data_IF_977171612188
#
_entry.id   IF_977171612188
#
_cell.length_a   1.000
_cell.length_b   1.000
_cell.length_c   1.000
_cell.angle_alpha   90.00
_cell.angle_beta   90.00
_cell.angle_gamma   90.00
#
_symmetry.space_group_name_H-M   'P 1'
#
loop_
_entity.id
_entity.type
_entity.pdbx_description
1 polymer ?
#
# COMPACT_ATOMS: atom_id res chain seq x y z
N UNK A 1 12.34 -38.99 6.72
CA UNK A 1 13.42 -38.09 5.49
C UNK A 1 13.05 -36.82 5.57
N UNK A 2 13.36 -35.98 5.46
CA UNK A 2 12.83 -34.58 5.38
C UNK A 2 13.47 -33.99 3.47
N UNK A 3 12.51 -33.43 3.01
CA UNK A 3 12.59 -33.09 1.96
C UNK A 3 13.90 -31.99 2.05
N UNK A 4 14.72 -31.99 1.08
CA UNK A 4 15.38 -30.46 0.70
C UNK A 4 14.61 -29.23 0.62
N UNK A 5 13.86 -28.24 1.10
CA UNK A 5 13.59 -27.01 0.68
C UNK A 5 14.38 -26.49 -0.68
N UNK A 6 13.91 -26.78 -1.73
CA UNK A 6 14.31 -26.23 -3.11
C UNK A 6 14.33 -24.76 -2.87
N UNK A 7 15.33 -24.21 -2.90
CA UNK A 7 15.63 -22.94 -3.16
C UNK A 7 15.27 -22.31 -4.33
N UNK A 8 14.10 -21.99 -4.32
CA UNK A 8 13.41 -21.29 -5.75
C UNK A 8 14.45 -20.16 -6.29
N UNK A 9 15.11 -20.58 -7.24
CA UNK A 9 16.54 -19.98 -7.67
C UNK A 9 15.78 -18.61 -8.57
N UNK A 10 15.69 -17.42 -7.87
CA UNK A 10 14.94 -16.41 -8.51
C UNK A 10 15.68 -16.10 -9.86
N UNK A 11 14.63 -15.92 -11.02
CA UNK A 11 14.63 -15.96 -12.52
C UNK A 11 15.46 -14.09 -12.11
N UNK A 12 16.71 -14.00 -13.34
CA UNK A 12 17.15 -12.46 -13.18
C UNK A 12 16.22 -12.15 -13.95
N UNK A 13 15.89 -10.49 -13.30
CA UNK A 13 14.99 -9.65 -14.49
C UNK A 13 15.60 -8.99 -15.20
N UNK A 14 14.52 -9.34 -16.41
CA UNK A 14 15.08 -8.99 -17.86
C UNK A 14 15.38 -7.31 -17.84
N UNK A 15 15.89 -6.81 -16.52
CA UNK A 15 16.51 -5.40 -16.77
C UNK A 15 17.31 -5.49 -16.18
N UNK A 16 17.79 -6.15 -15.81
CA UNK A 16 18.80 -6.23 -14.70
C UNK A 16 19.16 -5.90 -13.50
N UNK A 17 17.68 -5.22 -13.12
CA UNK A 17 17.72 -4.71 -11.82
C UNK A 17 17.61 -6.18 -10.25
N UNK A 18 17.87 -5.74 -9.30
CA UNK A 18 17.82 -6.98 -8.34
C UNK A 18 16.19 -7.22 -8.13
N UNK A 19 15.81 -8.26 -8.00
CA UNK A 19 14.75 -9.01 -7.36
C UNK A 19 13.80 -8.42 -6.59
N UNK A 20 12.34 -7.72 -5.84
CA UNK A 20 12.06 -7.23 -5.04
C UNK A 20 12.39 -8.05 -3.82
N UNK A 21 12.56 -9.27 -3.92
CA UNK A 21 13.05 -10.21 -2.77
C UNK A 21 14.04 -10.10 -2.49
N UNK A 22 15.21 -10.12 -3.16
CA UNK A 22 16.25 -9.21 -2.84
C UNK A 22 16.63 -8.58 -2.04
N UNK A 23 16.33 -7.15 -2.85
CA UNK A 23 16.20 -5.62 -2.04
C UNK A 23 15.22 -5.75 -0.61
N UNK A 24 14.40 -6.28 -0.59
CA UNK A 24 14.03 -6.57 0.86
C UNK A 24 14.71 -7.36 2.01
N UNK A 25 15.18 -8.63 1.50
CA UNK A 25 16.57 -9.30 1.62
C UNK A 25 17.93 -8.41 2.25
N UNK A 26 18.20 -7.55 1.29
CA UNK A 26 19.40 -6.69 1.85
C UNK A 26 19.01 -5.93 2.66
N UNK A 27 17.65 -5.73 2.85
CA UNK A 27 16.82 -4.78 3.74
C UNK A 27 16.77 -5.14 5.70
N UNK A 28 17.51 -6.45 5.22
CA UNK A 28 16.87 -7.62 6.69
C UNK A 28 15.20 -7.62 6.98
N UNK A 29 14.50 -7.41 5.96
CA UNK A 29 13.02 -7.58 5.41
C UNK A 29 12.51 -9.08 5.04
N UNK A 30 11.81 -9.59 5.45
CA UNK A 30 10.98 -10.88 4.73
C UNK A 30 10.42 -10.56 3.19
N UNK A 31 10.51 -11.42 2.44
CA UNK A 31 9.93 -10.92 1.10
C UNK A 31 7.99 -10.66 1.12
N UNK A 32 7.54 -11.42 2.08
CA UNK A 32 6.02 -11.28 2.35
C UNK A 32 5.78 -10.21 3.63
N UNK A 33 6.51 -9.44 4.07
CA UNK A 33 6.58 -8.30 5.29
C UNK A 33 6.29 -7.06 3.89
N UNK A 34 5.23 -6.46 4.50
CA UNK A 34 4.67 -5.10 3.94
C UNK A 34 6.45 -4.32 4.04
N UNK A 35 7.07 -3.62 3.30
CA UNK A 35 7.99 -2.71 3.97
C UNK A 35 6.89 -1.56 4.37
N UNK A 36 7.54 -0.94 5.73
CA UNK A 36 7.04 0.31 6.37
C UNK A 36 8.79 0.61 6.35
N UNK A 37 8.26 1.95 6.14
CA UNK A 37 9.74 2.68 6.39
C UNK A 37 9.35 4.41 7.13
N UNK A 38 10.15 4.81 8.21
CA UNK A 38 9.82 5.47 8.94
C UNK A 38 10.83 6.72 8.47
N UNK A 39 9.78 7.68 7.45
CA UNK A 39 10.78 9.18 7.52
C UNK A 39 10.63 10.51 8.26
N UNK A 40 11.28 10.91 8.95
CA UNK A 40 11.66 12.26 8.81
C UNK A 40 10.58 13.11 8.91
N UNK A 41 10.25 13.80 9.43
CA UNK A 41 8.67 14.83 9.54
C UNK A 41 9.38 16.14 8.73
N UNK A 42 8.74 16.36 7.73
CA UNK A 42 9.14 17.79 6.94
C UNK A 42 9.21 18.94 7.19
N UNK A 43 8.54 18.99 8.47
CA UNK A 43 9.04 20.27 9.15
C UNK A 43 10.01 20.28 10.25
N UNK A 44 10.77 19.25 10.02
CA UNK A 44 11.98 19.10 11.15
C UNK A 44 13.21 20.22 10.77
N UNK A 45 13.33 20.13 9.71
CA UNK A 45 14.04 21.60 9.11
C UNK A 45 13.48 23.23 9.87
N UNK A 46 12.38 23.28 9.60
CA UNK A 46 11.84 24.81 10.55
C UNK A 46 11.77 24.64 12.12
N UNK A 47 11.86 23.46 12.23
CA UNK A 47 11.74 22.80 13.97
C UNK A 47 12.44 24.21 14.79
N UNK A 48 13.85 24.50 14.32
CA UNK A 48 14.77 25.56 15.31
C UNK A 48 13.88 26.72 14.96
N UNK A 49 13.55 26.95 13.79
CA UNK A 49 13.11 28.65 13.34
C UNK A 49 11.45 28.76 14.48
N UNK A 50 10.80 27.69 14.61
CA UNK A 50 9.07 27.48 14.93
C UNK A 50 9.76 27.67 16.45
N UNK A 51 10.64 27.51 16.79
CA UNK A 51 11.12 27.16 18.40
C UNK A 51 11.53 28.57 18.68
N UNK A 52 11.99 29.05 17.78
CA UNK A 52 12.84 30.19 18.32
C UNK A 52 11.86 31.47 18.25
N UNK A 53 10.91 31.21 17.60
CA UNK A 53 9.92 32.32 17.48
C UNK A 53 8.78 31.66 18.62
N UNK A 54 8.83 30.82 18.93
CA UNK A 54 7.74 30.04 20.35
C UNK A 54 8.36 30.99 21.61
N UNK A 55 9.85 30.91 21.55
CA UNK A 55 10.65 31.34 22.74
C UNK A 55 10.46 33.23 22.69
N UNK A 56 10.70 33.39 21.57
CA UNK A 56 10.58 34.55 21.43
C UNK A 56 8.93 35.90 21.76
N UNK A 57 7.99 34.59 21.74
CA UNK A 57 7.00 35.03 21.57
C UNK A 57 6.65 34.61 23.21
N UNK A 58 7.07 33.67 23.81
CA UNK A 58 7.04 33.35 25.20
C UNK A 58 7.48 34.45 26.41
N UNK A 59 8.98 34.91 25.70
CA UNK A 59 9.74 36.21 26.49
C UNK A 59 8.66 37.22 26.98
N UNK A 60 7.97 37.36 25.78
CA UNK A 60 7.16 38.95 25.52
C UNK A 60 5.88 38.64 26.17
N UNK A 61 5.16 37.56 26.28
CA UNK A 61 3.98 37.04 26.83
C UNK A 61 4.13 37.80 28.35
N UNK A 62 5.24 36.60 29.18
CA UNK A 62 5.62 36.22 30.50
C UNK A 62 5.59 37.16 31.52
N UNK A 63 5.73 38.44 30.81
CA UNK A 63 6.20 39.86 31.81
C UNK A 63 4.96 40.13 32.32
N UNK A 64 3.46 39.85 31.48
CA UNK A 64 1.61 39.91 31.37
C UNK A 64 1.11 39.10 31.70
N UNK A 65 1.42 37.70 31.30
CA UNK A 65 0.50 36.47 31.76
C UNK A 65 0.73 36.07 32.90
N UNK A 66 -0.37 35.68 34.29
CA UNK A 66 0.17 34.65 34.93
C UNK A 66 0.83 33.46 35.10
N UNK A 67 0.76 33.03 36.04
CA UNK A 67 1.33 31.44 36.40
C UNK A 67 0.63 30.81 35.24
N UNK A 68 -0.96 30.52 35.14
CA UNK A 68 -1.63 29.94 34.09
C UNK A 68 -1.67 30.25 32.97
N UNK A 69 -1.32 31.48 32.91
CA UNK A 69 -0.99 31.69 30.99
C UNK A 69 0.40 30.64 30.62
N UNK A 70 1.39 30.84 31.44
CA UNK A 70 2.50 30.22 31.05
C UNK A 70 2.32 29.13 31.04
N UNK A 71 1.73 28.49 32.08
CA UNK A 71 1.88 26.44 31.67
C UNK A 71 1.01 26.44 30.69
N UNK A 72 0.03 26.99 29.92
CA UNK A 72 -0.87 26.35 28.82
C UNK A 72 -0.25 27.05 27.77
N UNK A 73 0.55 28.13 27.49
CA UNK A 73 1.73 28.56 26.07
C UNK A 73 2.52 27.39 26.07
N UNK A 74 3.38 27.09 27.03
CA UNK A 74 4.46 25.86 27.42
C UNK A 74 3.53 24.39 27.18
N UNK A 75 2.36 24.00 27.58
CA UNK A 75 1.45 22.88 27.38
C UNK A 75 1.47 22.88 25.38
N UNK A 76 0.77 24.36 24.91
CA UNK A 76 0.64 24.30 23.86
C UNK A 76 2.00 24.19 22.98
N UNK A 77 3.54 24.69 22.91
CA UNK A 77 4.43 24.80 22.75
C UNK A 77 4.84 23.37 22.24
N UNK A 78 4.45 22.48 23.63
CA UNK A 78 5.12 20.86 23.55
C UNK A 78 4.22 20.34 23.14
N UNK A 79 2.81 20.72 22.55
CA UNK A 79 1.94 19.68 21.44
C UNK A 79 2.34 19.84 20.19
N UNK A 80 2.79 21.24 19.80
CA UNK A 80 3.07 21.02 18.52
C UNK A 80 4.43 20.97 18.24
N UNK A 81 5.54 21.02 18.99
CA UNK A 81 6.76 20.07 19.09
C UNK A 81 6.38 18.85 18.97
N UNK A 82 5.00 18.13 19.63
CA UNK A 82 5.33 16.52 19.73
C UNK A 82 4.64 16.16 18.10
N UNK A 83 3.65 17.42 17.80
CA UNK A 83 3.17 17.13 16.32
C UNK A 83 4.12 17.45 15.19
N UNK A 84 5.22 18.25 15.56
CA UNK A 84 6.18 18.20 14.35
C UNK A 84 7.14 17.20 14.06
N UNK A 85 7.51 16.72 15.84
CA UNK A 85 8.28 15.57 15.39
C UNK A 85 7.30 14.35 15.53
N UNK A 86 6.26 14.42 14.71
CA UNK A 86 5.80 13.18 14.44
C UNK A 86 5.95 12.21 13.15
N UNK A 87 6.91 10.84 13.37
CA UNK A 87 7.52 10.75 12.19
C UNK A 87 6.54 10.15 11.06
N UNK A 88 6.60 10.78 9.67
CA UNK A 88 5.40 9.70 8.40
C UNK A 88 6.43 8.80 8.10
N UNK A 89 4.91 7.43 7.91
CA UNK A 89 5.28 6.57 7.36
C UNK A 89 5.51 6.15 6.08
N UNK A 90 6.33 5.80 5.34
CA UNK A 90 5.89 5.50 4.14
C UNK A 90 6.05 3.79 3.65
N UNK A 91 4.32 3.47 3.02
CA UNK A 91 4.28 2.21 3.07
C UNK A 91 4.40 1.54 1.49
N UNK A 92 5.08 0.74 0.93
CA UNK A 92 5.41 -0.12 -0.47
C UNK A 92 4.52 -0.84 -0.55
N UNK A 93 3.68 -0.84 -1.66
CA UNK A 93 3.12 -2.02 -1.68
C UNK A 93 3.38 -1.97 -2.92
N UNK A 94 2.22 -3.56 -3.30
CA UNK A 94 2.57 -3.83 -5.20
C UNK A 94 1.62 -3.05 -5.66
N UNK A 95 1.09 -2.19 -5.47
CA UNK A 95 -0.23 -1.37 -5.98
C UNK A 95 -0.15 0.10 -6.56
N UNK A 96 0.79 0.34 -5.34
CA UNK A 96 1.37 1.68 -4.72
C UNK A 96 2.43 2.09 -3.60
N UNK A 97 2.26 3.47 -3.33
CA UNK A 97 3.16 3.80 -2.58
C UNK A 97 1.65 4.41 -1.50
N UNK A 98 2.32 4.15 -0.53
CA UNK A 98 1.06 4.89 0.84
C UNK A 98 1.87 5.98 1.89
N UNK A 99 1.49 7.41 1.96
CA UNK A 99 2.30 8.09 2.69
C UNK A 99 1.03 8.63 3.54
N UNK A 100 1.32 8.07 5.17
CA UNK A 100 1.11 8.46 5.86
C UNK A 100 1.66 9.72 6.94
N UNK A 101 0.84 10.50 7.37
CA UNK A 101 1.63 11.59 8.33
C UNK A 101 0.39 12.01 9.13
N UNK A 102 -0.40 12.94 9.11
CA UNK A 102 -1.32 13.47 9.37
C UNK A 102 -2.81 13.05 8.62
N UNK A 103 -2.51 13.14 6.82
CA UNK A 103 -3.59 12.19 6.17
C UNK A 103 -2.73 11.31 5.44
N UNK A 104 -3.54 10.31 5.19
CA UNK A 104 -2.95 9.05 4.15
C UNK A 104 -3.18 9.96 2.66
N UNK A 105 -1.90 9.53 1.74
CA UNK A 105 -1.91 9.76 0.24
C UNK A 105 -1.54 8.48 -0.27
N UNK A 106 -2.02 7.94 -1.10
CA UNK A 106 -1.89 7.15 -2.02
C UNK A 106 -1.27 7.33 -3.60
N UNK A 107 -0.71 6.79 -3.96
CA UNK A 107 0.40 7.01 -5.20
C UNK A 107 0.18 6.00 -5.92
N UNK A 108 -0.80 5.62 -6.86
CA UNK A 108 -0.69 4.41 -7.56
C UNK A 108 0.54 4.48 -8.61
N UNK A 109 1.37 2.99 -8.68
CA UNK A 109 2.44 2.84 -9.47
C UNK A 109 2.41 3.62 -10.99
N UNK A 110 0.94 4.01 -11.76
CA UNK A 110 0.56 3.97 -12.99
C UNK A 110 0.73 5.31 -13.20
N UNK A 111 0.75 6.37 -11.97
CA UNK A 111 0.66 7.60 -11.54
C UNK A 111 2.40 8.23 -11.51
N UNK A 112 2.87 7.46 -11.29
CA UNK A 112 4.64 7.50 -11.08
C UNK A 112 5.04 7.59 -12.50
N UNK A 113 5.92 8.77 -12.97
CA UNK A 113 6.55 9.02 -14.23
C UNK A 113 8.10 8.50 -14.02
N UNK A 114 8.58 9.23 -13.15
CA UNK A 114 10.09 8.43 -12.63
C UNK A 114 10.06 8.95 -11.42
N UNK A 115 11.17 8.07 -10.70
CA UNK A 115 11.48 8.29 -9.60
C UNK A 115 12.99 8.74 -9.29
N UNK A 116 13.83 9.95 -8.51
CA UNK A 116 15.11 10.14 -8.54
C UNK A 116 15.43 10.69 -6.78
N UNK A 117 17.02 10.60 -7.03
CA UNK A 117 17.39 11.12 -5.44
C UNK A 117 17.59 12.60 -5.55
N UNK A 118 16.70 13.54 -4.05
CA UNK A 118 16.75 14.53 -4.74
C UNK A 118 18.15 15.06 -3.41
N UNK A 119 18.62 15.83 -3.85
CA UNK A 119 19.37 17.15 -2.89
C UNK A 119 18.39 17.62 -2.35
N UNK A 120 17.99 17.74 -0.75
CA UNK A 120 16.46 18.27 -0.16
C UNK A 120 17.29 19.88 -0.50
N UNK A 121 16.15 21.05 -0.18
CA UNK A 121 16.19 22.22 -0.75
C UNK A 121 16.71 23.04 0.27
N UNK A 122 16.89 22.69 1.95
CA UNK A 122 17.34 23.57 2.78
C UNK A 122 18.83 22.76 3.37
N UNK A 123 18.73 22.01 3.55
CA UNK A 123 20.25 20.87 4.36
C UNK A 123 20.73 20.15 3.46
N UNK A 124 20.84 19.86 1.91
CA UNK A 124 21.54 18.88 1.29
C UNK A 124 21.15 17.16 1.82
N UNK A 125 19.97 17.35 2.31
CA UNK A 125 19.73 15.85 2.83
C UNK A 125 19.18 15.06 2.14
N UNK A 126 19.65 13.68 1.61
CA UNK A 126 18.97 12.70 0.94
C UNK A 126 17.57 12.88 0.88
N UNK A 127 17.02 12.57 -0.28
CA UNK A 127 15.46 12.58 -0.32
C UNK A 127 15.53 11.87 -1.57
N UNK A 128 14.10 11.43 -1.77
CA UNK A 128 13.35 11.00 -2.64
C UNK A 128 12.97 11.86 -3.60
N UNK A 129 12.91 12.07 -4.72
CA UNK A 129 11.73 12.78 -5.72
C UNK A 129 11.12 11.97 -6.28
N UNK A 130 10.05 11.69 -6.07
CA UNK A 130 8.43 11.33 -6.86
C UNK A 130 7.87 12.22 -7.64
N UNK A 131 8.26 12.03 -9.56
CA UNK A 131 7.75 12.90 -9.88
C UNK A 131 6.53 11.92 -11.25
N UNK A 132 5.50 12.95 -10.79
CA UNK A 132 3.92 12.21 -10.99
C UNK A 132 3.73 12.58 -12.58
N UNK A 133 3.41 11.51 -13.44
CA UNK A 133 2.72 12.14 -14.88
C UNK A 133 1.59 13.20 -15.08
N UNK A 134 0.92 13.44 -13.66
CA UNK A 134 0.14 15.16 -13.65
C UNK A 134 1.51 16.17 -13.54
N UNK A 135 2.80 16.25 -13.78
CA UNK A 135 3.17 17.22 -13.51
C UNK A 135 4.08 17.44 -12.50
N UNK A 136 2.99 16.95 -11.18
CA UNK A 136 3.43 17.31 -10.06
C UNK A 136 4.57 16.37 -9.50
N UNK A 137 5.11 16.77 -8.61
CA UNK A 137 6.28 16.10 -7.77
C UNK A 137 5.73 15.98 -5.91
N UNK A 138 6.62 14.78 -5.64
CA UNK A 138 6.11 14.41 -4.81
C UNK A 138 7.94 14.33 -3.63
N UNK A 139 8.48 14.93 -2.96
CA UNK A 139 9.64 15.18 -2.42
C UNK A 139 9.49 14.84 -1.06
N UNK A 140 10.07 13.66 -0.29
CA UNK A 140 10.78 13.34 1.01
C UNK A 140 12.01 13.11 1.39
N UNK A 141 12.37 13.81 2.47
CA UNK A 141 13.47 13.25 3.04
C UNK A 141 13.58 12.06 3.52
N UNK A 142 14.48 10.99 3.23
CA UNK A 142 14.51 9.80 3.97
C UNK A 142 15.11 9.49 5.41
N UNK A 143 16.49 10.11 5.23
CA UNK A 143 17.19 10.58 6.86
C UNK A 143 17.77 11.88 6.91
N UNK A 144 18.11 12.18 7.91
CA UNK A 144 18.64 13.60 8.25
C UNK A 144 20.45 13.08 8.51
N UNK A 145 20.66 11.99 8.82
CA UNK A 145 22.11 11.43 9.11
C UNK A 145 22.42 10.75 7.82
N UNK A 146 23.93 11.24 7.72
CA UNK A 146 24.60 10.27 6.48
C UNK A 146 24.68 8.93 6.66
N UNK A 147 25.01 8.67 7.62
CA UNK A 147 24.71 7.04 7.96
C UNK A 147 24.04 5.81 6.99
N UNK A 148 22.92 6.80 7.07
CA UNK A 148 21.56 5.84 6.16
C UNK A 148 21.19 5.78 4.50
N UNK A 149 22.54 6.87 4.09
CA UNK A 149 22.39 6.78 2.63
C UNK A 149 22.15 5.58 1.87
N UNK A 150 22.65 4.62 2.71
CA UNK A 150 22.21 3.05 2.40
C UNK A 150 21.24 2.86 2.51
N UNK A 151 19.92 3.61 3.08
CA UNK A 151 18.83 2.84 3.28
C UNK A 151 18.26 3.75 1.60
N UNK A 152 18.31 4.79 1.84
CA UNK A 152 17.73 5.97 1.01
C UNK A 152 18.04 4.85 -0.34
N UNK A 153 19.11 4.65 -0.60
CA UNK A 153 19.29 4.37 -2.37
C UNK A 153 18.71 2.31 -2.15
N UNK A 154 18.57 1.48 -1.46
CA UNK A 154 17.91 0.64 -1.02
C UNK A 154 16.12 1.10 -1.10
N UNK A 155 15.47 2.02 -0.72
CA UNK A 155 14.43 2.27 -0.80
C UNK A 155 14.11 2.80 -2.35
N UNK A 156 15.14 3.13 -2.66
CA UNK A 156 14.55 3.74 -4.19
C UNK A 156 14.73 2.71 -5.25
N UNK A 157 15.95 2.31 -5.33
CA UNK A 157 15.76 0.33 -5.66
C UNK A 157 14.68 0.21 -5.63
N UNK A 158 14.53 0.06 -4.68
CA UNK A 158 13.02 -0.69 -4.49
C UNK A 158 11.83 -0.08 -5.04
N UNK A 159 11.48 1.14 -4.81
CA UNK A 159 10.20 1.66 -5.52
C UNK A 159 10.54 1.64 -7.20
N UNK A 160 12.03 1.88 -7.80
CA UNK A 160 12.21 1.52 -9.15
C UNK A 160 12.02 0.29 -9.63
N UNK A 161 12.45 -0.84 -8.51
CA UNK A 161 12.30 -2.30 -9.38
C UNK A 161 10.41 -2.86 -8.79
N UNK A 162 9.61 -1.70 -8.04
CA UNK A 162 8.15 -2.24 -8.15
C UNK A 162 8.02 -1.50 -9.01
N UNK A 163 7.62 -0.15 -9.51
CA UNK A 163 7.33 0.60 -10.54
C UNK A 163 7.44 -0.06 -11.69
N UNK A 164 8.63 -0.50 -12.03
CA UNK A 164 9.14 -1.22 -13.17
C UNK A 164 8.25 -2.41 -13.42
N UNK A 165 8.12 -3.32 -12.34
CA UNK A 165 7.15 -4.16 -12.21
C UNK A 165 6.10 -4.72 -12.51
N UNK A 166 5.39 -3.03 -11.56
CA UNK A 166 4.09 -2.91 -12.21
C UNK A 166 3.61 -2.54 -13.48
N UNK A 167 4.45 -1.46 -14.38
CA UNK A 167 4.43 -1.45 -15.48
C UNK A 167 4.17 -1.92 -16.79
N UNK A 168 5.47 -3.14 -16.78
CA UNK A 168 5.59 -4.37 -17.59
C UNK A 168 4.41 -5.73 -17.24
N UNK A 169 3.53 -5.67 -16.09
CA UNK A 169 2.35 -6.83 -15.89
C UNK A 169 1.23 -5.69 -16.77
N UNK A 170 0.68 -6.42 -17.94
CA UNK A 170 -0.78 -6.74 -18.38
C UNK A 170 -1.59 -6.78 -17.06
N UNK A 171 -2.51 -5.72 -17.08
CA UNK A 171 -4.07 -6.33 -16.45
C UNK A 171 -4.62 -7.39 -16.92
N UNK A 172 -4.56 -8.43 -15.63
CA UNK A 172 -5.22 -9.39 -16.21
C UNK A 172 -6.70 -9.24 -16.27
N UNK A 173 -7.13 -10.05 -17.15
CA UNK A 173 -8.69 -10.05 -17.76
C UNK A 173 -9.36 -10.48 -16.91
N UNK A 174 -10.62 -10.23 -16.06
CA UNK A 174 -11.22 -11.18 -15.26
C UNK A 174 -11.70 -12.17 -16.03
N UNK A 175 -11.94 -13.38 -16.01
CA UNK A 175 -13.32 -13.97 -16.61
C UNK A 175 -14.64 -13.42 -16.44
N UNK A 176 -15.32 -13.89 -17.70
CA UNK A 176 -16.39 -13.07 -17.79
C UNK A 176 -17.45 -13.24 -16.50
N UNK A 177 -17.26 -15.17 -16.04
CA UNK A 177 -18.05 -15.18 -14.91
C UNK A 177 -17.80 -14.60 -13.78
N UNK A 178 -17.16 -14.17 -13.57
CA UNK A 178 -16.78 -13.20 -12.36
C UNK A 178 -17.69 -11.73 -12.70
N UNK A 179 -17.88 -10.90 -13.75
CA UNK A 179 -18.35 -9.97 -13.67
C UNK A 179 -20.07 -9.87 -13.29
N UNK A 180 -20.19 -8.86 -12.75
CA UNK A 180 -21.74 -8.72 -12.13
C UNK A 180 -23.13 -9.13 -13.15
N UNK A 181 -22.57 -8.61 -14.33
CA UNK A 181 -23.73 -8.98 -15.83
C UNK A 181 -24.70 -8.72 -15.06
N UNK A 182 -24.95 -7.19 -14.69
CA UNK A 182 -26.66 -6.49 -14.31
C UNK A 182 -27.50 -7.22 -12.78
N UNK A 183 -26.65 -8.53 -12.40
CA UNK A 183 -27.31 -8.87 -11.64
C UNK A 183 -27.56 -8.54 -10.17
N UNK A 184 -28.82 -8.48 -9.08
CA UNK A 184 -28.72 -8.04 -8.47
C UNK A 184 -27.13 -8.34 -7.24
N UNK A 185 -26.73 -7.83 -5.94
CA UNK A 185 -25.61 -8.01 -5.25
C UNK A 185 -25.48 -9.53 -4.67
N UNK A 186 -26.84 -9.79 -4.16
CA UNK A 186 -26.67 -11.21 -3.45
C UNK A 186 -26.78 -12.23 -4.58
N UNK A 187 -27.42 -12.51 -6.10
CA UNK A 187 -27.78 -13.25 -6.60
C UNK A 187 -25.86 -13.14 -7.11
N UNK A 188 -24.97 -12.51 -7.75
CA UNK A 188 -23.77 -12.48 -7.77
C UNK A 188 -22.67 -13.21 -6.51
N UNK A 189 -23.37 -12.38 -5.60
CA UNK A 189 -22.46 -13.16 -4.18
C UNK A 189 -22.44 -14.64 -4.31
N UNK A 190 -23.55 -15.23 -4.57
CA UNK A 190 -24.19 -16.57 -4.16
C UNK A 190 -23.41 -17.26 -5.66
N UNK A 191 -23.62 -16.16 -7.02
CA UNK A 191 -22.66 -17.13 -7.81
C UNK A 191 -21.48 -16.67 -8.08
N UNK A 192 -20.49 -16.27 -7.50
CA UNK A 192 -19.18 -16.35 -7.18
C UNK A 192 -18.65 -17.26 -6.57
N UNK A 193 -19.82 -18.00 -5.04
CA UNK A 193 -19.64 -18.79 -4.02
C UNK A 193 -19.71 -20.28 -4.89
N UNK A 194 -20.73 -20.33 -5.51
CA UNK A 194 -20.68 -21.17 -6.77
C UNK A 194 -19.83 -21.56 -7.78
N UNK A 195 -18.92 -20.92 -8.07
CA UNK A 195 -17.66 -20.54 -9.02
C UNK A 195 -17.01 -21.30 -8.03
N UNK A 196 -16.30 -20.53 -6.88
CA UNK A 196 -15.63 -21.13 -6.01
C UNK A 196 -15.56 -22.44 -5.20
N UNK A 197 -16.72 -23.07 -4.47
CA UNK A 197 -16.78 -24.14 -4.22
C UNK A 197 -17.07 -25.28 -5.65
N UNK A 198 -16.73 -25.41 -7.00
CA UNK A 198 -16.89 -26.06 -7.94
C UNK A 198 -18.41 -26.72 -8.21
N UNK A 199 -20.09 -25.72 -7.21
CA UNK A 199 -20.87 -26.36 -7.67
C UNK A 199 -21.56 -25.79 -8.92
N UNK A 200 -20.50 -24.87 -9.71
CA UNK A 200 -21.31 -23.86 -10.60
C UNK A 200 -21.15 -24.86 -11.90
N UNK A 201 -20.78 -26.08 -11.95
CA UNK A 201 -20.25 -27.28 -13.00
C UNK A 201 -22.10 -27.59 -13.61
N UNK A 202 -22.31 -26.87 -14.74
CA UNK A 202 -23.40 -27.11 -15.77
C UNK A 202 -23.17 -27.48 -16.89
N UNK A 203 -23.23 -28.47 -17.44
CA UNK A 203 -22.85 -29.22 -18.84
C UNK A 203 -22.68 -27.91 -19.94
N UNK A 204 -22.81 -27.10 -20.13
CA UNK A 204 -22.58 -26.12 -20.53
C UNK A 204 -21.93 -24.79 -20.33
N UNK A 205 -21.42 -24.82 -19.07
CA UNK A 205 -20.18 -23.75 -18.18
C UNK A 205 -19.42 -24.22 -18.00
N UNK A 206 -17.84 -24.27 -18.80
CA UNK A 206 -16.57 -24.04 -18.32
C UNK A 206 -16.12 -23.83 -17.15
N UNK A 207 -16.06 -24.42 -16.01
CA UNK A 207 -15.17 -24.02 -14.58
C UNK A 207 -14.17 -23.15 -14.62
N UNK A 208 -14.00 -22.22 -13.91
CA UNK A 208 -13.19 -21.39 -14.08
C UNK A 208 -11.88 -21.77 -13.20
N UNK A 209 -10.83 -22.32 -13.64
CA UNK A 209 -9.68 -22.48 -12.80
C UNK A 209 -9.38 -21.76 -11.92
N UNK A 210 -9.23 -22.44 -10.56
CA UNK A 210 -8.47 -21.88 -9.22
C UNK A 210 -7.44 -21.00 -10.01
N UNK A 211 -6.71 -21.19 -10.62
CA UNK A 211 -4.82 -20.54 -11.21
C UNK A 211 -5.34 -19.25 -11.64
N UNK A 212 -6.37 -19.13 -12.40
CA UNK A 212 -7.31 -17.79 -13.11
C UNK A 212 -7.59 -17.43 -12.40
N UNK A 213 -8.67 -17.42 -10.90
CA UNK A 213 -9.24 -16.66 -10.30
C UNK A 213 -7.99 -16.26 -9.30
N UNK A 214 -6.99 -17.03 -8.73
CA UNK A 214 -5.77 -16.49 -8.21
C UNK A 214 -5.03 -15.38 -9.02
N UNK A 215 -4.44 -15.03 -10.35
CA UNK A 215 -4.03 -14.27 -11.06
C UNK A 215 -4.50 -12.98 -11.49
N UNK A 216 -5.78 -13.05 -11.04
CA UNK A 216 -6.68 -12.15 -10.76
C UNK A 216 -6.56 -11.49 -9.48
N UNK A 217 -7.02 -12.27 -8.47
CA UNK A 217 -6.77 -11.54 -7.39
C UNK A 217 -5.47 -10.90 -6.84
N UNK A 218 -4.54 -11.45 -7.37
CA UNK A 218 -3.10 -11.04 -6.41
C UNK A 218 -2.52 -10.08 -7.59
N UNK A 219 -3.06 -9.67 -8.68
CA UNK A 219 -2.76 -9.00 -9.60
C UNK A 219 -3.36 -7.47 -9.39
N UNK A 220 -2.69 -6.59 -8.69
CA UNK A 220 -2.56 -5.29 -8.54
C UNK A 220 -3.04 -4.38 -9.09
N UNK A 221 -3.07 -4.01 -10.39
CA UNK A 221 -3.51 -3.50 -11.65
C UNK A 221 -4.65 -3.89 -11.75
N UNK A 222 -5.18 -4.97 -11.45
CA UNK A 222 -7.28 -5.57 -11.87
C UNK A 222 -7.78 -4.54 -11.11
N UNK A 223 -9.36 -3.81 -11.82
CA UNK A 223 -9.93 -3.86 -11.00
C UNK A 223 -10.23 -4.07 -9.64
N UNK A 224 -10.61 -3.07 -8.57
CA UNK A 224 -10.68 -3.38 -7.09
C UNK A 224 -11.85 -4.67 -7.20
N UNK A 225 -13.29 -4.21 -7.90
CA UNK A 225 -14.14 -5.32 -7.97
C UNK A 225 -13.90 -6.56 -8.38
N UNK A 226 -12.96 -6.67 -9.47
CA UNK A 226 -13.20 -7.55 -10.07
C UNK A 226 -11.83 -8.96 -9.01
N UNK A 227 -10.88 -7.96 -8.54
CA UNK A 227 -10.31 -8.54 -6.92
C UNK A 227 -11.17 -9.00 -5.89
N UNK A 228 -11.78 -8.32 -5.71
CA UNK A 228 -12.94 -8.70 -5.02
C UNK A 228 -13.68 -10.02 -5.09
N UNK A 229 -14.51 -9.97 -6.11
CA UNK A 229 -14.84 -11.19 -6.76
C UNK A 229 -14.15 -12.17 -6.89
N UNK A 230 -12.46 -12.35 -7.44
CA UNK A 230 -12.02 -13.74 -7.45
C UNK A 230 -12.05 -14.01 -5.85
N UNK A 231 -11.48 -13.05 -4.68
CA UNK A 231 -11.43 -13.24 -3.35
C UNK A 231 -12.25 -13.85 -2.88
N UNK A 232 -13.88 -13.49 -2.83
CA UNK A 232 -15.28 -14.11 -2.72
C UNK A 232 -14.90 -15.32 -3.68
N UNK A 233 -14.54 -16.22 -4.19
CA UNK A 233 -14.69 -17.14 -4.79
C UNK A 233 -14.26 -18.22 -4.63
N UNK A 234 -12.52 -17.68 -4.30
CA UNK A 234 -11.38 -18.52 -3.71
C UNK A 234 -11.41 -19.09 -2.06
N UNK A 235 -12.13 -17.77 -1.41
CA UNK A 235 -12.48 -18.30 -0.01
C UNK A 235 -13.44 -19.10 -0.02
N UNK A 236 -14.59 -19.21 -0.73
CA UNK A 236 -15.48 -20.46 -1.06
C UNK A 236 -15.19 -21.64 -0.74
N UNK A 237 -13.78 -22.00 -1.61
CA UNK A 237 -13.02 -23.44 -1.85
C UNK A 237 -12.77 -24.10 -0.73
N UNK A 238 -12.34 -23.14 0.20
CA UNK A 238 -12.08 -23.40 1.63
C UNK A 238 -10.30 -24.18 2.11
N UNK A 239 -9.61 -23.97 0.49
CA UNK A 239 -8.44 -24.50 0.75
C UNK A 239 -7.24 -23.13 1.54
N UNK A 240 -6.41 -23.85 2.56
CA UNK A 240 -5.56 -23.51 3.37
C UNK A 240 -4.82 -22.11 2.47
N UNK A 241 -3.89 -23.33 1.20
CA UNK A 241 -3.48 -22.65 0.57
C UNK A 241 -3.38 -21.56 -0.14
N UNK A 242 -4.47 -21.33 -1.01
CA UNK A 242 -5.61 -20.22 -1.43
C UNK A 242 -6.13 -18.78 -0.54
N UNK A 243 -6.15 -19.32 0.88
CA UNK A 243 -6.58 -18.23 1.72
C UNK A 243 -5.18 -17.86 2.34
N UNK A 244 -4.19 -18.50 2.41
CA UNK A 244 -2.80 -18.22 2.71
C UNK A 244 -2.35 -17.37 1.79
N UNK A 245 -2.53 -17.09 0.15
CA UNK A 245 -2.27 -16.41 -0.51
C UNK A 245 -2.86 -15.25 -0.67
N UNK A 246 -4.23 -15.38 -0.28
CA UNK A 246 -5.02 -13.90 -0.52
C UNK A 246 -4.92 -12.86 0.93
N UNK A 247 -4.25 -13.53 2.13
CA UNK A 247 -3.87 -13.05 2.91
C UNK A 247 -2.12 -12.28 2.61
N UNK A 248 -1.73 -12.58 1.93
CA UNK A 248 -0.97 -12.36 1.41
C UNK A 248 -0.71 -10.50 0.69
N UNK A 249 -1.59 -11.32 -0.63
CA UNK A 249 -2.04 -9.80 -1.39
C UNK A 249 -2.71 -9.00 -0.84
N UNK A 250 -3.54 -9.70 0.55
CA UNK A 250 -4.24 -7.92 1.28
C UNK A 250 -2.91 -7.51 1.67
N UNK A 251 -2.08 -8.27 2.19
CA UNK A 251 -0.88 -7.78 3.32
C UNK A 251 0.03 -6.62 2.41
N UNK A 252 0.48 -7.34 1.42
CA UNK A 252 1.00 -6.27 0.00
C UNK A 252 0.09 -5.61 -0.30
N UNK A 253 -1.02 -5.22 -0.31
CA UNK A 253 -2.15 -4.15 -0.94
C UNK A 253 -1.90 -2.46 0.07
N UNK A 254 -1.35 -1.75 -1.01
CA UNK A 254 -1.58 -0.35 -0.27
C UNK A 254 -2.07 0.84 -0.38
N UNK A 255 -3.13 0.54 -1.41
CA UNK A 255 -4.01 1.80 -1.56
C UNK A 255 -5.09 0.73 -0.18
N UNK A 256 -5.99 1.78 0.85
CA UNK A 256 -6.79 1.54 2.05
C UNK A 256 -7.73 1.14 1.91
N UNK A 257 -8.21 1.45 0.46
CA UNK A 257 -9.50 1.12 0.24
C UNK A 257 -9.92 -0.07 -0.36
N UNK A 258 -9.46 -0.31 -1.43
CA UNK A 258 -8.41 -1.85 -1.23
C UNK A 258 -8.68 -2.68 -0.51
N UNK A 259 -7.02 -2.54 0.32
CA UNK A 259 -7.37 -3.10 1.16
C UNK A 259 -8.34 -3.53 2.16
N UNK A 260 -8.87 -2.62 2.31
CA UNK A 260 -10.68 -3.03 3.07
C UNK A 260 -11.43 -3.53 2.52
N UNK A 261 -11.81 -3.24 1.13
CA UNK A 261 -12.05 -4.44 0.34
C UNK A 261 -12.04 -5.92 -0.11
N UNK A 262 -10.77 -6.15 0.32
CA UNK A 262 -10.37 -7.60 0.32
C UNK A 262 -10.10 -8.05 1.49
N UNK A 263 -9.84 -7.25 2.14
CA UNK A 263 -10.22 -8.09 4.29
C UNK A 263 -11.53 -8.10 4.23
N UNK A 264 -12.51 -7.50 3.92
CA UNK A 264 -13.93 -7.41 3.84
C UNK A 264 -14.41 -9.20 2.79
N UNK A 265 -13.77 -8.90 1.98
CA UNK A 265 -13.72 -9.91 1.19
C UNK A 265 -13.60 -11.41 1.45
N UNK A 266 -12.38 -11.20 1.92
CA UNK A 266 -11.78 -12.17 2.83
C UNK A 266 -12.50 -12.89 4.27
N UNK A 267 -12.94 -11.92 4.79
CA UNK A 267 -13.86 -12.46 6.37
C UNK A 267 -15.00 -12.57 6.15
N UNK A 268 -15.43 -12.45 5.01
CA UNK A 268 -17.09 -12.58 5.24
C UNK A 268 -17.38 -14.30 4.61
N UNK A 269 -17.31 -14.62 5.89
CA UNK A 269 -17.62 -16.18 6.68
C UNK A 269 -19.07 -16.82 5.93
N UNK A 270 -19.10 -16.77 4.72
CA UNK A 270 -20.16 -17.31 4.08
C UNK A 270 -21.86 -16.72 3.98
N UNK A 271 -21.86 -15.62 4.92
CA UNK A 271 -22.99 -14.44 5.24
C UNK A 271 -23.08 -13.85 3.67
N UNK A 272 -23.72 -14.49 2.71
CA UNK A 272 -24.34 -14.20 1.47
C UNK A 272 -24.48 -12.05 1.69
N UNK A 273 -25.49 -11.32 2.61
CA UNK A 273 -25.52 -10.46 2.66
C UNK A 273 -24.58 -9.64 2.94
N UNK A 274 -22.98 -9.28 4.00
CA UNK A 274 -21.93 -9.20 3.77
C UNK A 274 -21.08 -9.42 2.79
N UNK A 275 -21.38 -10.36 2.04
CA UNK A 275 -20.55 -10.39 0.67
C UNK A 275 -21.28 -9.55 -0.38
N UNK A 276 -22.37 -9.90 0.08
CA UNK A 276 -22.99 -8.54 -0.87
C UNK A 276 -22.95 -6.69 -0.90
N UNK A 277 -22.66 -6.10 0.34
CA UNK A 277 -21.94 -5.35 0.93
C UNK A 277 -20.64 -4.96 0.02
N UNK A 278 -19.79 -6.27 0.52
CA UNK A 278 -18.48 -5.68 0.48
C UNK A 278 -18.24 -5.83 -1.25
N UNK A 279 -19.04 -6.57 -1.82
CA UNK A 279 -19.06 -6.25 -3.92
C UNK A 279 -19.53 -4.96 -3.65
N UNK A 280 -20.62 -4.06 -3.28
CA UNK A 280 -21.08 -2.97 -3.72
C UNK A 280 -20.59 -1.97 -3.50
N UNK A 281 -19.59 -2.11 -2.28
CA UNK A 281 -18.44 -1.22 -1.55
C UNK A 281 -17.02 -1.32 -2.51
N UNK A 282 -16.68 -2.17 -3.22
CA UNK A 282 -16.13 -2.46 -4.10
C UNK A 282 -16.01 -2.10 -5.70
N UNK A 283 -16.87 -1.78 -6.36
CA UNK A 283 -17.82 -1.28 -7.40
C UNK A 283 -17.90 0.15 -7.34
N UNK A 284 -18.46 0.76 -6.24
CA UNK A 284 -18.53 2.37 -6.07
C UNK A 284 -17.00 2.46 -6.12
N UNK A 285 -15.86 1.83 -5.61
CA UNK A 285 -14.46 2.45 -5.53
C UNK A 285 -13.80 2.03 -6.56
N UNK A 286 -14.03 1.47 -7.79
CA UNK A 286 -13.34 1.17 -9.32
C UNK A 286 -13.70 2.36 -9.60
N UNK A 287 -12.61 3.73 -10.15
CA UNK A 287 -12.53 4.70 -10.85
C UNK A 287 -12.90 4.50 -12.04
N UNK A 288 -14.39 5.33 -12.14
CA UNK A 288 -14.65 4.87 -13.27
C UNK A 288 -13.49 5.66 -14.67
N UNK A 289 -12.94 4.60 -15.92
CA UNK A 289 -11.69 4.78 -16.31
C UNK A 289 -12.90 6.06 -17.35
#
# INVERSE_FOLDING_TARGET
MSRPKTSSAARPSPTGLPSREGLLRDLGRSPDERPVFSLPSPLLPWLGILLGIAVAILARGLVRVGPWGATLWVALVLAVVVVLLYPRKLVVGEDGLLLVWIRARFIPYRDIAYVETSDGFYLRHPGINIALRSGRAVDFATSVFKDRWAERDALLSLIRATTEAASARRPASAPDALGRGGRPYDAWARALRAIGSGAHEGIRTSPVPADELLRVAENPGAPVVDRAAAFVALAASRDDEHLRRLRIAVDLTAAPETKAALQAALAADGDEASIAEVLAFAETRTPRR
#
